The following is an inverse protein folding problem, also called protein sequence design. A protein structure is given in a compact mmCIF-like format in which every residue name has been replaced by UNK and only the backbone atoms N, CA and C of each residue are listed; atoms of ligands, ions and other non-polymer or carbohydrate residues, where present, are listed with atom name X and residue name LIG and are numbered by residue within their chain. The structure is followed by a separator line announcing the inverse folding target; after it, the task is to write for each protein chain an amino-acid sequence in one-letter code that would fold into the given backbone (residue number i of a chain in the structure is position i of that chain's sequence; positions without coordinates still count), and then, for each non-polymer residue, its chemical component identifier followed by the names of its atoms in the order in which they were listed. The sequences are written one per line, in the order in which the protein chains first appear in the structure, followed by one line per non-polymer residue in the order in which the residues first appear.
data_IF_416330491066
#
_entry.id   IF_416330491066
#
_cell.length_a   1.000
_cell.length_b   1.000
_cell.length_c   1.000
_cell.angle_alpha   90.00
_cell.angle_beta   90.00
_cell.angle_gamma   90.00
#
_symmetry.space_group_name_H-M   'P 1'
#
loop_
_entity.id
_entity.type
_entity.pdbx_description
1 polymer ?
#
# COMPACT_ATOMS: atom_id res chain seq x y z
N UNK A 1 37.65 -16.82 15.46
CA UNK A 1 37.72 -18.42 15.43
C UNK A 1 36.32 -18.75 15.68
N UNK A 2 36.74 -20.27 15.07
CA UNK A 2 36.10 -21.02 14.51
C UNK A 2 35.60 -22.09 16.61
N UNK A 3 34.50 -22.06 16.28
CA UNK A 3 33.58 -22.84 17.49
C UNK A 3 32.68 -23.36 16.82
N UNK A 4 32.31 -25.14 17.48
CA UNK A 4 31.48 -25.59 16.76
C UNK A 4 30.71 -25.28 15.21
N UNK A 5 31.37 -24.87 14.47
CA UNK A 5 31.11 -24.78 12.82
C UNK A 5 30.57 -23.14 13.15
N UNK A 6 30.36 -22.63 13.74
CA UNK A 6 30.65 -20.68 13.95
C UNK A 6 31.63 -20.55 13.78
N UNK A 7 31.60 -19.61 12.87
CA UNK A 7 32.75 -17.83 13.26
C UNK A 7 32.60 -17.14 14.01
N UNK A 8 33.20 -16.57 14.88
CA UNK A 8 33.45 -15.82 15.47
C UNK A 8 33.65 -14.40 14.86
N UNK A 9 32.47 -13.40 15.16
CA UNK A 9 33.11 -12.05 13.94
C UNK A 9 32.99 -10.70 14.70
N UNK A 10 34.00 -10.21 14.82
CA UNK A 10 33.80 -8.56 15.21
C UNK A 10 33.60 -8.05 14.12
N UNK A 11 32.25 -7.04 14.81
CA UNK A 11 31.53 -5.90 13.74
C UNK A 11 32.40 -4.31 13.82
N UNK A 12 32.18 -3.99 12.51
CA UNK A 12 32.74 -2.31 12.86
C UNK A 12 32.79 -1.72 14.01
N UNK A 13 31.19 -2.20 14.53
CA UNK A 13 30.51 -1.43 16.19
C UNK A 13 31.30 -2.11 16.84
N UNK A 14 32.03 -2.82 17.14
CA UNK A 14 32.86 -3.42 18.36
C UNK A 14 32.48 -4.72 19.27
N UNK A 15 31.05 -4.70 18.67
CA UNK A 15 30.36 -5.79 18.81
C UNK A 15 30.53 -7.35 18.29
N UNK A 16 30.43 -8.39 18.66
CA UNK A 16 31.13 -9.55 18.66
C UNK A 16 29.63 -10.52 18.34
N UNK A 17 30.04 -11.11 17.49
CA UNK A 17 28.46 -11.81 16.54
C UNK A 17 28.89 -13.63 16.43
N UNK A 18 28.57 -14.12 16.53
CA UNK A 18 28.59 -16.00 15.69
C UNK A 18 27.73 -15.85 14.75
N UNK A 19 28.36 -16.33 13.41
CA UNK A 19 27.29 -17.15 12.51
C UNK A 19 28.11 -18.40 11.77
N UNK A 20 27.06 -19.34 11.58
CA UNK A 20 27.09 -20.46 10.75
C UNK A 20 28.18 -20.01 9.14
N UNK A 21 29.72 -20.30 9.63
CA UNK A 21 30.13 -20.13 8.10
C UNK A 21 29.94 -20.54 6.53
N UNK A 22 28.99 -21.68 6.48
CA UNK A 22 27.98 -21.37 5.23
C UNK A 22 27.15 -19.96 5.53
N UNK A 23 27.17 -18.92 6.02
CA UNK A 23 26.30 -17.55 6.14
C UNK A 23 27.40 -16.75 5.34
N UNK A 24 28.60 -17.18 5.24
CA UNK A 24 29.97 -15.91 5.53
C UNK A 24 30.16 -16.51 3.83
N UNK A 25 30.08 -15.17 3.06
CA UNK A 25 31.22 -15.29 1.92
C UNK A 25 32.68 -14.99 2.68
N UNK A 26 33.46 -16.16 1.96
CA UNK A 26 34.80 -16.82 2.10
C UNK A 26 35.57 -15.37 1.73
N UNK A 27 36.72 -14.62 2.72
CA UNK A 27 37.69 -13.26 2.03
C UNK A 27 38.30 -14.52 1.35
N UNK A 28 39.00 -13.76 0.03
CA UNK A 28 39.17 -14.18 -1.17
C UNK A 28 41.02 -14.52 -1.25
N UNK A 29 41.27 -13.49 -0.25
CA UNK A 29 42.93 -12.92 0.01
C UNK A 29 43.53 -13.66 1.07
N UNK A 30 44.71 -13.52 1.88
CA UNK A 30 45.09 -14.43 2.68
C UNK A 30 45.18 -13.90 3.83
N UNK A 31 45.19 -14.98 4.79
CA UNK A 31 44.61 -15.06 6.47
C UNK A 31 45.99 -14.15 7.11
N UNK A 32 44.97 -12.99 7.69
CA UNK A 32 45.85 -12.22 8.41
C UNK A 32 46.34 -13.11 10.02
N UNK A 33 47.44 -12.38 10.45
CA UNK A 33 47.79 -13.03 11.91
C UNK A 33 46.95 -13.18 12.86
N UNK A 34 47.15 -14.11 13.69
CA UNK A 34 45.99 -14.48 14.19
C UNK A 34 46.01 -13.57 15.83
N UNK A 35 47.57 -12.81 16.39
CA UNK A 35 47.99 -11.71 16.66
C UNK A 35 47.28 -10.66 17.03
N UNK A 36 46.85 -10.15 15.75
CA UNK A 36 46.21 -8.57 15.37
C UNK A 36 45.29 -7.95 16.35
N UNK A 37 46.00 -7.08 17.00
CA UNK A 37 45.04 -6.25 17.64
C UNK A 37 43.50 -5.91 17.15
N UNK A 38 42.83 -5.81 18.13
CA UNK A 38 41.70 -5.15 17.73
C UNK A 38 41.20 -4.05 17.05
N UNK A 39 42.15 -3.21 17.20
CA UNK A 39 42.27 -1.58 16.89
C UNK A 39 42.62 -2.02 15.28
N UNK A 40 43.89 -2.75 15.32
CA UNK A 40 44.46 -2.98 14.19
C UNK A 40 43.67 -3.84 12.64
N UNK A 41 42.86 -4.84 13.56
CA UNK A 41 41.94 -5.33 12.97
C UNK A 41 40.86 -4.53 12.07
N UNK A 42 40.03 -3.79 12.88
CA UNK A 42 39.21 -2.79 12.96
C UNK A 42 39.89 -1.72 11.56
N UNK A 43 41.07 -1.35 11.74
CA UNK A 43 41.89 0.18 10.72
C UNK A 43 41.85 -1.21 9.48
N UNK A 44 42.29 -2.67 9.09
CA UNK A 44 42.64 -3.22 8.01
C UNK A 44 40.75 -3.56 7.42
N UNK A 45 40.18 -3.93 8.46
CA UNK A 45 38.72 -3.81 7.86
C UNK A 45 38.49 -2.56 7.23
N UNK A 46 38.14 -1.38 7.70
CA UNK A 46 37.96 -0.18 6.98
C UNK A 46 38.74 0.02 5.81
N UNK A 47 40.01 -0.31 5.71
CA UNK A 47 40.89 -0.13 4.27
C UNK A 47 39.96 -1.22 3.37
N UNK A 48 40.05 -2.45 3.76
CA UNK A 48 39.42 -3.18 2.46
C UNK A 48 37.82 -2.89 2.26
N UNK A 49 37.10 -2.32 3.60
CA UNK A 49 35.89 -1.26 2.72
C UNK A 49 36.05 -0.82 2.25
N UNK A 50 36.89 0.32 2.17
CA UNK A 50 36.97 1.83 0.75
C UNK A 50 38.08 1.24 -0.17
N UNK A 51 38.34 -0.05 -0.01
CA UNK A 51 38.78 -0.18 -1.63
C UNK A 51 37.84 -1.04 -2.11
N UNK A 52 36.90 -1.56 -1.60
CA UNK A 52 35.61 -2.19 -2.34
C UNK A 52 34.66 -1.00 -2.89
N UNK A 53 34.72 0.14 -2.12
CA UNK A 53 33.53 0.74 -2.53
C UNK A 53 33.87 1.43 -4.01
N UNK A 54 35.68 1.41 -4.29
CA UNK A 54 36.10 1.77 -5.44
C UNK A 54 35.78 0.81 -6.42
N UNK A 55 35.91 -0.24 -6.28
CA UNK A 55 35.57 -1.24 -7.34
C UNK A 55 33.84 -1.26 -7.52
N UNK A 56 33.58 -0.60 -8.71
CA UNK A 56 32.45 -0.39 -9.24
C UNK A 56 31.49 -1.58 -10.22
N UNK A 57 31.38 -2.68 -9.01
CA UNK A 57 30.31 -3.55 -10.39
C UNK A 57 29.09 -3.62 -10.10
N UNK A 58 28.46 -3.51 -11.66
CA UNK A 58 27.46 -3.78 -11.68
C UNK A 58 26.72 -5.22 -11.71
N UNK A 59 26.19 -5.69 -10.70
CA UNK A 59 25.58 -7.02 -10.73
C UNK A 59 24.60 -7.68 -11.82
N UNK A 60 23.46 -6.77 -12.66
CA UNK A 60 22.71 -6.68 -14.02
C UNK A 60 23.98 -7.05 -15.30
N UNK A 61 24.71 -6.12 -15.26
CA UNK A 61 25.93 -6.86 -16.32
C UNK A 61 26.37 -8.12 -16.29
N UNK A 62 26.78 -8.36 -15.01
CA UNK A 62 27.36 -9.50 -14.95
C UNK A 62 26.20 -10.51 -15.06
N UNK A 63 24.61 -10.45 -14.45
CA UNK A 63 23.85 -11.53 -14.28
C UNK A 63 24.01 -11.86 -16.21
N UNK A 64 23.55 -10.63 -16.95
CA UNK A 64 23.26 -10.62 -18.43
C UNK A 64 24.88 -11.46 -18.99
N UNK A 65 25.95 -11.27 -18.71
CA UNK A 65 27.51 -11.81 -19.32
C UNK A 65 27.05 -13.16 -18.74
N UNK A 66 26.90 -13.86 -17.77
CA UNK A 66 26.84 -14.92 -17.35
C UNK A 66 25.56 -15.92 -17.36
N UNK A 67 24.39 -15.21 -18.32
CA UNK A 67 23.36 -16.03 -18.71
C UNK A 67 23.93 -16.96 -19.77
N UNK A 68 23.58 -18.75 -19.66
CA UNK A 68 23.71 -18.98 -20.45
C UNK A 68 25.87 -20.15 -21.10
N UNK A 69 26.26 -19.52 -19.59
CA UNK A 69 28.00 -19.90 -19.53
C UNK A 69 27.96 -20.66 -18.81
N UNK A 70 27.00 -20.26 -17.51
CA UNK A 70 27.32 -21.04 -16.57
C UNK A 70 25.86 -21.20 -15.31
N UNK A 71 25.63 -21.55 -14.56
CA UNK A 71 24.17 -22.68 -13.54
C UNK A 71 24.99 -21.63 -12.57
N UNK A 72 26.22 -21.63 -11.86
CA UNK A 72 26.39 -21.39 -10.83
C UNK A 72 28.38 -21.39 -10.51
N UNK A 73 28.97 -19.98 -10.18
CA UNK A 73 30.40 -20.14 -10.35
C UNK A 73 30.57 -19.42 -8.85
N UNK A 74 31.94 -19.41 -8.70
CA UNK A 74 32.35 -18.72 -7.13
C UNK A 74 32.38 -16.98 -7.66
N UNK A 75 32.55 -16.45 -6.56
CA UNK A 75 32.83 -14.42 -6.84
C UNK A 75 33.95 -14.11 -7.83
N UNK A 76 34.70 -15.18 -7.65
CA UNK A 76 36.39 -15.31 -8.50
C UNK A 76 36.12 -15.10 -10.07
N UNK A 77 34.95 -15.90 -10.64
CA UNK A 77 35.06 -16.62 -11.76
C UNK A 77 33.93 -15.02 -12.03
N UNK A 78 33.55 -14.20 -11.54
CA UNK A 78 32.40 -13.05 -12.00
C UNK A 78 33.31 -12.03 -11.90
N UNK A 79 34.21 -12.00 -10.89
CA UNK A 79 35.36 -10.88 -11.07
C UNK A 79 36.16 -11.11 -12.38
N UNK A 80 37.06 -11.99 -12.32
CA UNK A 80 37.62 -11.95 -13.59
C UNK A 80 36.27 -11.99 -14.96
N UNK A 81 35.15 -12.23 -15.40
CA UNK A 81 34.19 -11.58 -16.26
C UNK A 81 34.26 -10.10 -16.42
N UNK A 82 34.17 -9.25 -15.28
CA UNK A 82 34.45 -8.12 -15.49
C UNK A 82 35.65 -7.28 -15.50
N UNK A 83 36.54 -8.15 -15.00
CA UNK A 83 38.22 -7.43 -15.20
C UNK A 83 38.83 -8.46 -15.61
N UNK A 84 40.34 -7.89 -16.28
CA UNK A 84 41.37 -8.40 -16.87
C UNK A 84 42.24 -9.45 -15.55
N UNK A 85 42.03 -8.61 -14.56
CA UNK A 85 42.84 -9.01 -13.21
C UNK A 85 42.59 -9.05 -11.72
N UNK A 86 41.27 -9.35 -11.56
CA UNK A 86 40.60 -8.59 -10.21
C UNK A 86 41.25 -8.43 -9.11
N UNK A 87 41.94 -7.69 -8.09
CA UNK A 87 42.18 -8.03 -6.87
C UNK A 87 41.24 -8.97 -5.86
N UNK A 88 41.77 -9.18 -4.94
CA UNK A 88 41.21 -9.73 -3.34
C UNK A 88 39.84 -8.66 -2.97
N UNK A 89 40.06 -7.20 -3.22
CA UNK A 89 39.37 -6.16 -2.96
C UNK A 89 37.90 -6.34 -3.99
N UNK A 90 38.83 -6.18 -5.37
CA UNK A 90 37.82 -6.40 -6.38
C UNK A 90 36.82 -7.26 -6.47
N UNK A 91 37.35 -8.93 -6.03
CA UNK A 91 36.39 -10.09 -5.84
C UNK A 91 35.48 -9.99 -4.86
N UNK A 92 36.22 -9.53 -3.76
CA UNK A 92 34.78 -9.29 -2.26
C UNK A 92 33.74 -8.21 -2.90
N UNK A 93 34.34 -6.99 -3.38
CA UNK A 93 33.25 -6.15 -3.98
C UNK A 93 32.21 -6.86 -4.95
N UNK A 94 33.18 -7.85 -5.99
CA UNK A 94 31.62 -8.84 -6.83
C UNK A 94 31.09 -9.77 -5.91
N UNK A 95 31.49 -10.33 -4.77
CA UNK A 95 30.93 -10.97 -3.85
C UNK A 95 29.78 -10.41 -3.35
N UNK A 96 29.74 -8.98 -2.79
CA UNK A 96 29.04 -8.46 -2.22
C UNK A 96 27.56 -7.93 -3.19
N UNK A 97 27.92 -7.09 -4.38
CA UNK A 97 27.22 -6.98 -5.26
C UNK A 97 26.55 -8.10 -5.94
N UNK A 98 26.99 -9.07 -6.06
CA UNK A 98 26.06 -10.52 -6.34
C UNK A 98 25.22 -11.14 -4.89
N UNK A 99 25.18 -10.80 -3.63
CA UNK A 99 24.64 -10.75 -2.64
C UNK A 99 23.44 -10.09 -2.47
N UNK A 100 23.52 -8.57 -2.94
CA UNK A 100 22.63 -7.51 -2.90
C UNK A 100 21.47 -7.53 -4.27
N UNK A 101 21.63 -8.31 -5.25
CA UNK A 101 21.25 -8.39 -6.31
C UNK A 101 20.46 -9.69 -6.24
N UNK A 102 19.91 -10.16 -5.22
CA UNK A 102 18.92 -11.04 -5.04
C UNK A 102 17.77 -11.98 -5.98
N UNK A 103 17.58 -10.71 -6.90
CA UNK A 103 16.24 -11.01 -7.64
C UNK A 103 17.53 -11.95 -8.79
N UNK A 104 18.42 -11.79 -8.92
CA UNK A 104 19.36 -12.45 -10.41
C UNK A 104 20.19 -13.45 -9.77
N UNK A 105 20.48 -13.35 -8.53
CA UNK A 105 21.65 -14.62 -7.99
C UNK A 105 21.22 -15.12 -6.48
N UNK A 106 21.82 -15.71 -6.59
CA UNK A 106 21.56 -16.88 -4.93
C UNK A 106 22.77 -17.28 -4.58
N UNK A 107 23.09 -16.74 -2.97
CA UNK A 107 24.37 -17.34 -2.67
C UNK A 107 23.86 -18.67 -2.16
N UNK A 108 24.72 -19.73 -2.75
CA UNK A 108 24.96 -21.41 -2.14
C UNK A 108 25.85 -21.39 -2.25
N UNK A 109 26.96 -21.08 -0.79
CA UNK A 109 28.15 -21.14 -0.85
C UNK A 109 29.30 -22.59 -1.05
N UNK A 110 30.28 -22.40 -1.45
CA UNK A 110 30.94 -21.02 -2.05
C UNK A 110 30.08 -20.65 -3.28
N UNK A 111 29.65 -20.87 -3.97
CA UNK A 111 29.30 -20.48 -5.20
C UNK A 111 27.95 -19.41 -5.37
N UNK A 112 27.77 -18.67 -6.20
CA UNK A 112 26.63 -17.94 -6.24
C UNK A 112 25.32 -18.74 -7.76
N UNK A 113 24.44 -19.01 -7.66
CA UNK A 113 23.73 -19.66 -8.71
C UNK A 113 23.05 -18.60 -9.52
N UNK A 114 23.23 -18.43 -10.73
CA UNK A 114 22.57 -17.61 -11.83
C UNK A 114 20.90 -18.21 -11.76
N UNK A 115 20.19 -17.15 -11.62
CA UNK A 115 18.64 -17.33 -11.87
C UNK A 115 18.62 -17.21 -13.61
N UNK A 116 17.89 -18.27 -14.09
CA UNK A 116 17.27 -17.70 -15.47
C UNK A 116 16.34 -16.58 -15.38
N UNK A 117 16.47 -15.91 -16.44
CA UNK A 117 15.45 -14.74 -17.40
C UNK A 117 14.62 -14.78 -16.91
N UNK A 118 13.31 -16.12 -17.07
CA UNK A 118 11.99 -16.33 -16.66
C UNK A 118 12.25 -16.09 -14.89
N UNK A 119 13.02 -17.28 -13.93
CA UNK A 119 13.13 -16.58 -12.70
C UNK A 119 12.97 -15.07 -12.21
N UNK A 120 14.05 -14.09 -13.23
CA UNK A 120 14.62 -13.18 -12.65
C UNK A 120 13.02 -11.90 -13.06
N UNK A 121 12.41 -12.59 -14.51
CA UNK A 121 11.32 -11.35 -14.80
C UNK A 121 10.09 -12.07 -13.94
N UNK A 122 9.87 -13.18 -13.19
CA UNK A 122 8.96 -13.22 -12.19
C UNK A 122 9.02 -12.56 -10.96
N UNK A 123 10.29 -12.69 -10.44
CA UNK A 123 10.66 -11.71 -9.35
C UNK A 123 11.10 -10.73 -9.16
N UNK A 124 11.67 -9.92 -10.24
CA UNK A 124 11.42 -8.29 -10.85
C UNK A 124 9.57 -8.16 -10.56
N UNK A 125 8.80 -9.12 -11.01
CA UNK A 125 7.35 -8.66 -10.93
C UNK A 125 6.72 -8.61 -9.47
N UNK A 126 7.13 -9.70 -8.80
CA UNK A 126 6.60 -9.32 -7.61
C UNK A 126 7.28 -8.99 -6.60
N UNK A 127 8.77 -8.20 -6.74
CA UNK A 127 9.41 -7.03 -5.99
C UNK A 127 8.37 -5.75 -6.19
N UNK A 128 8.03 -5.61 -7.17
CA UNK A 128 7.47 -4.49 -7.94
C UNK A 128 5.96 -4.15 -7.22
N UNK A 129 5.12 -5.30 -7.73
CA UNK A 129 3.89 -5.52 -7.32
C UNK A 129 3.81 -5.35 -5.45
N UNK A 130 5.14 -6.15 -4.99
CA UNK A 130 5.22 -5.69 -3.38
C UNK A 130 5.55 -4.04 -3.29
N UNK A 131 6.22 -3.63 -3.77
CA UNK A 131 6.67 -2.09 -3.85
C UNK A 131 5.34 -1.26 -3.98
N UNK A 132 4.46 -1.72 -5.06
CA UNK A 132 3.58 -0.94 -5.42
C UNK A 132 2.60 -0.78 -3.72
N UNK A 133 2.08 -1.99 -3.67
CA UNK A 133 1.39 -2.04 -2.63
C UNK A 133 1.90 -1.68 -0.95
N UNK A 134 2.96 -1.49 -1.03
CA UNK A 134 3.60 -0.70 0.13
C UNK A 134 3.36 0.61 0.34
N UNK A 135 3.59 1.51 -1.03
CA UNK A 135 3.31 2.52 -1.04
C UNK A 135 1.67 3.01 -1.18
N UNK A 136 1.07 2.24 -1.94
CA UNK A 136 -0.37 2.16 -1.69
C UNK A 136 -0.89 2.32 -0.15
N UNK A 137 0.06 1.69 0.59
CA UNK A 137 -0.28 2.03 1.93
C UNK A 137 -0.57 2.41 3.06
N UNK A 138 1.10 3.24 2.35
CA UNK A 138 2.18 4.38 3.11
C UNK A 138 1.21 5.51 2.53
N UNK A 139 1.07 6.23 1.22
CA UNK A 139 0.22 7.28 1.17
C UNK A 139 -1.32 6.99 1.20
N UNK A 140 -2.08 5.70 1.07
CA UNK A 140 -2.97 5.78 1.56
C UNK A 140 -3.71 5.88 3.44
N UNK A 141 -2.51 5.13 3.97
CA UNK A 141 -2.99 5.24 5.35
C UNK A 141 -3.17 7.21 5.78
N UNK A 142 -1.53 7.78 5.06
CA UNK A 142 -1.47 8.70 5.47
C UNK A 142 -2.85 10.03 5.24
N UNK A 143 -3.63 9.62 3.76
CA UNK A 143 -4.47 9.89 3.19
C UNK A 143 -5.73 9.60 4.12
N UNK A 144 -6.15 8.53 4.54
CA UNK A 144 -7.03 8.52 5.31
C UNK A 144 -7.43 9.02 6.72
N UNK A 145 -6.04 9.18 7.41
CA UNK A 145 -5.63 9.63 8.91
C UNK A 145 -6.28 11.58 8.45
N UNK A 146 -5.55 11.78 7.28
CA UNK A 146 -6.27 13.23 6.79
C UNK A 146 -7.35 13.62 6.99
N UNK A 147 -8.18 12.47 6.15
CA UNK A 147 -9.83 12.77 6.06
C UNK A 147 -10.09 12.20 7.30
N UNK A 148 -10.26 11.51 8.18
CA UNK A 148 -10.02 11.20 9.83
C UNK A 148 -10.07 12.99 10.40
N UNK A 149 -8.94 13.04 10.19
CA UNK A 149 -8.85 14.66 11.03
C UNK A 149 -10.00 15.66 10.68
N UNK A 150 -10.11 15.86 9.09
CA UNK A 150 -11.12 16.59 8.65
C UNK A 150 -12.34 16.44 9.43
N UNK A 151 -12.98 15.16 9.26
CA UNK A 151 -14.27 14.47 9.79
C UNK A 151 -14.25 14.67 11.40
N UNK A 152 -13.13 14.90 11.65
CA UNK A 152 -13.16 14.89 13.67
C UNK A 152 -12.93 16.83 13.68
N UNK A 153 -13.01 17.56 12.70
CA UNK A 153 -12.65 18.67 12.44
C UNK A 153 -11.37 19.58 13.34
N UNK A 154 -10.47 18.68 12.80
CA UNK A 154 -8.78 18.80 13.39
C UNK A 154 -7.88 19.32 12.57
N UNK A 155 -8.72 18.90 11.04
CA UNK A 155 -7.50 19.52 10.08
C UNK A 155 -8.40 20.39 9.63
N UNK A 156 -7.92 21.83 8.67
CA UNK A 156 -8.75 22.76 7.74
C UNK A 156 -8.20 22.35 6.69
N UNK A 157 -7.27 21.66 6.11
CA UNK A 157 -6.58 21.16 4.62
C UNK A 157 -7.70 20.92 3.82
N UNK A 158 -7.60 20.96 2.60
CA UNK A 158 -8.59 20.55 1.65
C UNK A 158 -7.95 19.73 1.41
N UNK A 159 -9.08 18.15 1.25
CA UNK A 159 -8.96 16.87 0.81
C UNK A 159 -8.90 17.07 -0.58
N UNK A 160 -9.63 17.82 -1.79
CA UNK A 160 -9.49 17.58 -2.78
C UNK A 160 -7.60 18.08 -3.45
N UNK A 161 -7.13 19.41 -3.15
CA UNK A 161 -5.93 19.20 -2.99
C UNK A 161 -4.56 18.05 -2.60
N UNK A 162 -5.65 17.33 -1.26
CA UNK A 162 -4.57 16.32 -0.78
C UNK A 162 -4.74 15.43 -1.90
N UNK A 163 -5.43 14.64 -2.36
CA UNK A 163 -6.24 14.15 -2.84
C UNK A 163 -4.94 14.03 -4.31
N UNK A 164 -5.25 15.23 -5.04
CA UNK A 164 -4.41 15.62 -6.26
C UNK A 164 -2.92 15.10 -6.30
N UNK A 165 -2.78 15.38 -5.07
CA UNK A 165 -1.29 15.21 -4.91
C UNK A 165 -0.68 13.46 -4.87
N UNK A 166 -1.96 12.52 -4.54
CA UNK A 166 -1.69 11.05 -4.93
C UNK A 166 -1.74 10.92 -6.57
N UNK A 167 -0.83 9.75 -6.74
CA UNK A 167 -0.75 9.10 -7.44
C UNK A 167 -2.42 8.74 -8.12
N UNK A 168 -2.51 9.09 -9.83
CA UNK A 168 -3.87 8.15 -9.83
C UNK A 168 -4.21 6.95 -9.88
N UNK A 169 -3.52 6.07 -10.17
CA UNK A 169 -3.96 4.64 -9.54
C UNK A 169 -4.32 4.61 -7.97
N UNK A 170 -3.69 5.00 -7.38
CA UNK A 170 -4.28 5.10 -5.66
C UNK A 170 -4.93 5.70 -5.11
N UNK A 171 -5.05 6.85 -6.11
CA UNK A 171 -6.49 7.83 -5.43
C UNK A 171 -7.26 6.82 -5.89
N UNK A 172 -8.15 6.57 -7.23
CA UNK A 172 -8.61 5.91 -7.55
C UNK A 172 -8.92 4.39 -6.52
N UNK A 173 -8.15 3.72 -6.30
CA UNK A 173 -8.43 2.73 -5.50
C UNK A 173 -8.95 3.00 -4.12
N UNK A 174 -8.23 4.37 -3.74
CA UNK A 174 -8.60 4.96 -2.52
C UNK A 174 -10.72 4.93 -2.28
N UNK A 175 -10.51 5.86 -3.40
CA UNK A 175 -12.05 5.89 -4.02
C UNK A 175 -13.17 5.00 -3.87
N UNK A 176 -12.71 3.94 -5.16
CA UNK A 176 -13.20 2.29 -4.82
C UNK A 176 -13.37 1.82 -3.40
N UNK A 177 -12.33 1.80 -2.53
CA UNK A 177 -12.24 0.64 -1.46
C UNK A 177 -13.13 1.38 -0.35
N UNK A 178 -13.45 2.95 -0.34
CA UNK A 178 -13.63 3.92 0.56
C UNK A 178 -15.64 3.46 0.18
N UNK A 179 -15.78 3.66 -1.01
CA UNK A 179 -17.49 3.59 -1.81
C UNK A 179 -17.69 2.23 -1.03
N UNK A 180 -17.33 1.54 -2.07
CA UNK A 180 -17.79 -0.11 -1.64
C UNK A 180 -17.88 -0.78 -0.10
N UNK A 181 -17.19 0.25 0.75
CA UNK A 181 -17.19 -0.19 2.11
C UNK A 181 -18.17 0.53 2.58
N UNK A 182 -19.25 1.84 1.89
CA UNK A 182 -20.27 2.44 2.58
C UNK A 182 -21.71 1.12 1.80
N UNK A 183 -21.46 0.81 0.93
CA UNK A 183 -22.69 -0.28 0.71
C UNK A 183 -22.93 -1.72 1.39
N UNK A 184 -21.34 -2.52 1.66
CA UNK A 184 -21.20 -3.41 2.26
C UNK A 184 -19.70 -3.52 3.04
N UNK A 185 -19.47 -2.89 4.46
CA UNK A 185 -18.69 -2.86 5.38
C UNK A 185 -17.58 -3.81 5.66
N UNK A 186 -18.57 -4.97 5.45
CA UNK A 186 -17.68 -6.53 5.49
C UNK A 186 -16.89 -7.08 4.46
N UNK A 187 -17.30 -5.86 3.31
CA UNK A 187 -16.69 -6.82 2.03
C UNK A 187 -15.08 -7.12 2.10
N UNK A 188 -15.38 -8.79 1.45
CA UNK A 188 -13.44 -9.02 1.49
C UNK A 188 -12.70 -8.54 0.52
N UNK A 189 -13.15 -7.70 0.10
CA UNK A 189 -12.23 -6.91 -1.38
C UNK A 189 -11.82 -6.16 -0.77
N UNK A 190 -10.19 -6.02 -0.81
CA UNK A 190 -9.03 -5.46 -0.47
C UNK A 190 -9.10 -5.14 0.98
N UNK A 191 -9.84 -6.22 1.50
CA UNK A 191 -9.69 -6.04 3.25
C UNK A 191 -8.42 -6.16 3.96
N UNK A 192 -7.47 -6.84 3.33
CA UNK A 192 -6.40 -6.76 4.08
C UNK A 192 -5.96 -5.45 4.05
N UNK A 193 -5.58 -5.07 2.69
CA UNK A 193 -5.03 -3.68 2.49
C UNK A 193 -6.14 -2.36 3.06
N UNK A 194 -7.46 -2.67 3.35
CA UNK A 194 -7.86 -1.63 4.63
C UNK A 194 -7.80 -1.92 5.48
N UNK A 195 -7.40 -2.59 6.16
CA UNK A 195 -6.79 -3.24 7.77
C UNK A 195 -5.68 -1.86 8.19
N UNK A 196 -4.64 -2.23 7.01
CA UNK A 196 -3.42 -1.69 7.14
C UNK A 196 -3.11 -0.02 6.88
N UNK A 197 -4.09 0.12 6.21
CA UNK A 197 -4.69 1.66 5.87
C UNK A 197 -5.06 2.27 7.19
N UNK A 198 -6.32 1.64 7.72
CA UNK A 198 -6.76 1.99 8.63
C UNK A 198 -6.32 1.95 10.42
N UNK A 199 -5.43 1.27 10.30
CA UNK A 199 -4.44 1.01 11.69
C UNK A 199 -4.23 1.66 12.38
N UNK A 200 -4.53 1.83 13.55
CA UNK A 200 -4.61 3.09 14.81
C UNK A 200 -5.73 3.88 14.40
N UNK A 201 -6.69 3.79 13.57
CA UNK A 201 -7.78 4.55 13.58
C UNK A 201 -9.17 3.66 14.39
N UNK A 202 -9.96 4.42 15.41
CA UNK A 202 -11.24 3.77 15.74
C UNK A 202 -11.62 2.77 15.08
N UNK A 203 -12.17 1.62 15.64
CA UNK A 203 -12.67 1.12 14.89
C UNK A 203 -14.00 1.06 14.72
N UNK A 204 -14.91 1.96 13.87
CA UNK A 204 -15.92 2.48 13.70
C UNK A 204 -16.73 2.05 12.55
N UNK A 205 -18.01 1.31 12.27
CA UNK A 205 -18.48 0.47 11.36
C UNK A 205 -18.78 1.59 10.10
N UNK A 206 -19.15 2.79 10.51
CA UNK A 206 -19.38 4.50 9.83
C UNK A 206 -17.99 4.62 9.21
N UNK A 207 -16.87 4.22 9.58
CA UNK A 207 -15.59 5.24 9.26
C UNK A 207 -15.37 5.46 7.58
N UNK A 208 -16.11 3.93 6.72
CA UNK A 208 -16.11 4.61 5.42
C UNK A 208 -16.84 5.67 4.76
N UNK A 209 -17.85 5.67 5.26
CA UNK A 209 -18.86 6.85 5.26
C UNK A 209 -18.70 8.40 5.87
N UNK A 210 -17.93 8.34 6.63
CA UNK A 210 -17.21 9.42 7.12
C UNK A 210 -16.17 9.87 6.23
N UNK A 211 -15.18 8.80 5.91
CA UNK A 211 -14.36 9.68 5.10
C UNK A 211 -14.94 9.89 3.31
N UNK A 212 -15.66 9.13 3.19
CA UNK A 212 -16.21 9.75 1.75
C UNK A 212 -16.74 11.31 2.14
N UNK A 213 -17.55 11.51 3.20
CA UNK A 213 -17.94 12.91 3.18
C UNK A 213 -16.55 13.91 4.01
N UNK A 214 -16.15 13.50 3.94
CA UNK A 214 -15.07 14.53 4.48
C UNK A 214 -13.57 14.56 3.11
N UNK A 215 -13.57 13.70 2.22
CA UNK A 215 -13.05 14.02 0.54
C UNK A 215 -14.51 14.66 -0.07
N UNK A 216 -15.98 14.68 0.47
CA UNK A 216 -16.61 15.42 -0.85
C UNK A 216 -17.02 14.32 -1.56
N UNK A 217 -17.07 12.34 -1.56
CA UNK A 217 -17.22 11.59 -2.69
C UNK A 217 -18.86 11.74 -2.38
N UNK A 218 -19.60 11.99 -1.33
CA UNK A 218 -20.96 12.03 -0.65
C UNK A 218 -21.14 12.80 -0.12
N UNK A 219 -22.79 13.63 -0.14
CA UNK A 219 -22.85 15.07 0.62
C UNK A 219 -23.25 14.21 2.09
N UNK A 220 -23.31 15.65 2.52
CA UNK A 220 -22.91 15.76 4.36
C UNK A 220 -24.68 14.63 4.40
N UNK A 221 -25.96 14.75 3.90
CA UNK A 221 -26.71 14.05 4.52
C UNK A 221 -27.11 12.82 3.36
N UNK A 222 -25.76 12.29 3.09
CA UNK A 222 -26.16 10.83 2.40
C UNK A 222 -26.66 9.84 3.19
N UNK A 223 -27.51 9.09 2.28
CA UNK A 223 -28.35 8.05 2.65
C UNK A 223 -27.63 6.92 2.79
N UNK A 224 -27.05 6.33 2.92
CA UNK A 224 -26.22 4.76 2.93
C UNK A 224 -27.24 3.80 3.02
N UNK A 225 -28.45 3.79 3.53
CA UNK A 225 -28.80 2.80 3.80
C UNK A 225 -29.52 2.36 2.16
N UNK A 226 -29.21 3.20 1.08
CA UNK A 226 -29.79 3.06 0.16
C UNK A 226 -28.72 2.16 -0.72
N UNK A 227 -27.87 2.63 -0.69
CA UNK A 227 -26.87 1.92 -1.54
C UNK A 227 -26.53 0.32 -0.60
N UNK A 228 -26.97 0.32 0.67
CA UNK A 228 -26.85 -1.43 1.04
C UNK A 228 -27.71 -2.01 0.53
N UNK A 229 -29.09 -1.05 -0.19
CA UNK A 229 -30.15 -1.55 -0.35
C UNK A 229 -30.09 -2.02 -2.35
N UNK A 230 -28.34 -1.36 -2.37
CA UNK A 230 -28.13 -1.62 -4.12
C UNK A 230 -28.98 -1.07 -4.52
N UNK A 231 -29.66 0.59 -3.68
CA UNK A 231 -30.06 1.62 -5.14
C UNK A 231 -28.96 2.71 -5.42
N UNK A 232 -28.69 2.82 -7.01
CA UNK A 232 -28.45 3.39 -7.36
C UNK A 232 -28.76 5.14 -7.19
N UNK A 233 -27.80 5.85 -6.76
CA UNK A 233 -28.17 7.36 -6.36
C UNK A 233 -28.89 8.11 -7.97
N UNK A 234 -29.81 7.64 -8.10
CA UNK A 234 -30.27 8.21 -9.54
C UNK A 234 -31.91 8.60 -9.25
N UNK A 235 -32.11 9.58 -10.17
CA UNK A 235 -33.63 10.29 -9.86
C UNK A 235 -34.57 9.66 -9.15
N UNK A 236 -34.68 9.04 -8.44
CA UNK A 236 -35.45 7.98 -7.47
C UNK A 236 -36.53 7.23 -7.77
N UNK A 237 -36.98 7.13 -9.34
CA UNK A 237 -37.80 6.54 -9.86
C UNK A 237 -36.83 5.72 -11.07
N UNK A 238 -37.21 4.48 -11.53
CA UNK A 238 -36.54 4.30 -13.05
C UNK A 238 -37.45 4.81 -13.84
N UNK A 239 -36.43 4.73 -14.79
CA UNK A 239 -36.87 5.63 -16.54
C UNK A 239 -38.10 4.69 -16.86
N UNK A 240 -38.33 3.18 -16.41
CA UNK A 240 -39.25 2.33 -16.80
C UNK A 240 -40.88 2.67 -16.33
N UNK A 241 -40.82 3.95 -15.11
CA UNK A 241 -42.01 4.06 -14.71
C UNK A 241 -42.24 5.70 -14.75
N UNK A 242 -41.39 6.58 -15.57
CA UNK A 242 -40.92 8.18 -15.50
C UNK A 242 -42.48 8.35 -16.15
N UNK A 243 -42.89 7.44 -17.32
CA UNK A 243 -44.17 8.11 -17.99
C UNK A 243 -45.38 7.81 -17.11
N UNK A 244 -45.32 6.95 -16.39
CA UNK A 244 -46.30 6.62 -15.04
C UNK A 244 -46.41 7.36 -14.28
N UNK A 245 -45.41 7.96 -13.46
CA UNK A 245 -44.93 9.13 -12.64
C UNK A 245 -45.46 10.28 -12.91
N UNK A 246 -44.92 10.75 -14.50
CA UNK A 246 -45.94 11.98 -15.04
C UNK A 246 -46.99 11.94 -15.34
N UNK A 247 -47.42 10.96 -15.88
CA UNK A 247 -49.08 10.66 -15.54
C UNK A 247 -50.05 11.12 -14.29
N UNK A 248 -49.17 10.21 -13.40
CA UNK A 248 -49.66 10.37 -11.93
C UNK A 248 -49.67 12.28 -11.34
N UNK A 249 -48.84 12.43 -11.69
CA UNK A 249 -48.14 14.13 -11.22
C UNK A 249 -49.56 14.74 -12.14
N UNK A 250 -49.05 15.00 -13.56
CA UNK A 250 -50.49 15.32 -14.01
C UNK A 250 -52.40 15.17 -13.45
N UNK A 251 -52.26 14.11 -12.90
CA UNK A 251 -53.67 13.83 -12.57
C UNK A 251 -53.59 14.41 -11.08
N UNK A 252 -53.09 14.14 -10.51
CA UNK A 252 -52.49 15.15 -9.30
C UNK A 252 -52.55 16.83 -9.32
N UNK A 253 -52.18 17.17 -10.15
CA UNK A 253 -52.41 18.35 -10.07
C UNK A 253 -53.95 18.98 -10.58
N UNK A 254 -54.32 18.12 -11.73
CA UNK A 254 -55.56 18.27 -11.72
C UNK A 254 -56.52 17.94 -11.02
N UNK A 255 -56.47 16.87 -9.95
CA UNK A 255 -57.33 16.60 -8.44
C UNK A 255 -56.92 17.99 -7.94
N UNK A 256 -55.69 18.43 -7.85
CA UNK A 256 -55.82 19.74 -6.83
C UNK A 256 -56.48 20.91 -7.38
N UNK A 257 -56.98 21.08 -8.66
CA UNK A 257 -57.69 22.06 -9.09
C UNK A 257 -59.56 21.51 -8.98
N UNK A 258 -59.77 20.28 -8.69
CA UNK A 258 -61.10 20.14 -8.13
C UNK A 258 -61.06 20.08 -6.82
N UNK A 259 -60.09 20.06 -6.34
CA UNK A 259 -60.32 19.99 -4.52
C UNK A 259 -61.39 20.56 -3.76
N UNK A 260 -62.88 20.09 -3.04
CA UNK A 260 -63.96 20.71 -3.31
C UNK A 260 -63.39 21.31 -1.63
N UNK A 261 -63.63 23.26 -2.11
CA UNK A 261 -63.29 23.81 -0.83
C UNK A 261 -63.81 23.05 0.29
N UNK A 262 -63.62 22.91 1.36
CA UNK A 262 -64.45 22.73 2.46
C UNK A 262 -64.52 23.98 3.45
N UNK A 263 -64.76 24.97 3.13
CA UNK A 263 -64.49 26.31 4.09
C UNK A 263 -65.71 26.76 5.17
N UNK A 264 -66.45 25.74 5.27
CA UNK A 264 -67.42 25.71 6.69
C UNK A 264 -67.05 24.29 7.57
N UNK A 265 -65.93 23.89 7.21
CA UNK A 265 -65.65 22.40 7.92
C UNK A 265 -64.41 23.14 9.28
N UNK A 266 -64.34 22.94 10.20
CA UNK A 266 -63.32 23.41 11.34
C UNK A 266 -62.31 21.87 10.95
N UNK A 267 -60.97 21.84 10.36
CA UNK A 267 -60.28 21.03 10.57
C UNK A 267 -59.36 21.01 11.29
N UNK A 268 -58.88 20.29 12.86
CA UNK A 268 -58.09 20.30 13.80
C UNK A 268 -57.26 19.32 13.59
N UNK A 269 -55.87 20.32 13.39
CA UNK A 269 -54.51 19.11 14.24
C UNK A 269 -54.48 18.82 15.33
N UNK A 270 -53.92 18.10 15.82
CA UNK A 270 -53.19 18.07 17.54
C UNK A 270 -51.53 18.38 17.42
N UNK A 271 -51.17 18.35 16.34
CA UNK A 271 -49.81 18.64 16.30
C UNK A 271 -49.22 20.05 17.15
N UNK A 272 -48.29 19.69 17.84
CA UNK A 272 -47.57 21.15 18.40
C UNK A 272 -47.16 22.09 17.46
N UNK A 273 -47.53 23.54 17.84
CA UNK A 273 -47.62 24.64 16.96
C UNK A 273 -46.35 24.93 16.31
N UNK A 274 -45.44 24.09 17.21
CA UNK A 274 -44.10 24.19 16.31
C UNK A 274 -43.93 23.49 15.38
N UNK A 275 -44.34 21.91 14.62
CA UNK A 275 -44.45 21.12 14.14
C UNK A 275 -44.37 21.62 12.82
N UNK A 276 -43.34 21.00 12.13
CA UNK A 276 -43.59 21.94 10.20
C UNK A 276 -44.44 20.58 9.48
N UNK A 277 -44.30 19.18 10.47
CA UNK A 277 -45.16 18.28 9.24
C UNK A 277 -46.07 18.27 9.59
N UNK A 278 -47.65 18.35 9.82
CA UNK A 278 -48.57 17.72 10.45
C UNK A 278 -49.18 16.17 9.30
N UNK A 279 -49.20 15.20 10.05
CA UNK A 279 -49.95 14.53 9.87
C UNK A 279 -50.82 14.15 9.85
N UNK A 280 -51.54 14.44 10.63
CA UNK A 280 -53.05 14.19 11.47
C UNK A 280 -53.58 15.04 10.95
N UNK A 281 -55.15 15.41 10.53
CA UNK A 281 -55.97 16.08 10.03
C UNK A 281 -57.36 15.63 10.46
N UNK A 282 -57.89 16.30 11.31
CA UNK A 282 -59.00 15.83 11.90
C UNK A 282 -60.22 16.46 11.55
N UNK A 283 -61.42 15.93 10.99
CA UNK A 283 -62.84 16.64 10.99
C UNK A 283 -63.63 15.84 12.07
N UNK A 284 -64.99 16.80 12.61
CA UNK A 284 -65.58 15.99 13.50
C UNK A 284 -66.82 16.63 12.90
N UNK A 285 -67.96 15.91 12.86
CA UNK A 285 -69.32 16.16 12.27
C UNK A 285 -70.31 16.28 13.34
#
# INVERSE_FOLDING_TARGET
EEQNGRLRLLLPNRRETALQAARILPWPGPAYEKNCSRDAALEILERHKSRREVANVDPLELWELAQGEVEQAPAQWFAELAMSEPDMDAVAACGHALMQAKSHFKFNPPNFEVYPESVVATRMAELEAARRREELVNKGSAFIRLLWEIHQKKSTQSPGRAAESLDPDVRERLRRTITIRIADPETSEDDGLWKLMVKGLPDDPFMPLYLAQAWGLVEPHHNYWMDRAGYAPGNGWCEEHRDELDALLAQAAEDERQEPTFPDRPIISIDAPTTRDVDDAFFIE
#
